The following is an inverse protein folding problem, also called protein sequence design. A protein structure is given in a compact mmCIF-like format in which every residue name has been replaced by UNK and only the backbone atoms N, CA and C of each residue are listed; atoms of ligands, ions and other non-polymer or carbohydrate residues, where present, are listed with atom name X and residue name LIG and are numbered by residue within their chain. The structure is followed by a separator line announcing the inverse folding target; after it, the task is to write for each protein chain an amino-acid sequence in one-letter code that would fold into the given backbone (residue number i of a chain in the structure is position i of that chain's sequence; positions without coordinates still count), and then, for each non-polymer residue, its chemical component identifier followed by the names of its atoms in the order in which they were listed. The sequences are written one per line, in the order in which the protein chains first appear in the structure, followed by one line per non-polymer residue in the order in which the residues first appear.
data_IF_253358311908
#
_entry.id   IF_253358311908
#
_cell.length_a   1.000
_cell.length_b   1.000
_cell.length_c   1.000
_cell.angle_alpha   90.00
_cell.angle_beta   90.00
_cell.angle_gamma   90.00
#
_symmetry.space_group_name_H-M   'P 1'
#
loop_
_entity.id
_entity.type
_entity.pdbx_description
1 polymer ?
#
# COMPACT_ATOMS: atom_id res chain seq x y z
N UNK A 1 4.45 27.40 -0.80
CA UNK A 1 4.22 25.96 -0.14
C UNK A 1 5.57 26.02 0.57
N UNK A 2 5.37 25.79 2.01
CA UNK A 2 6.35 25.47 2.46
C UNK A 2 6.81 23.89 2.08
N UNK A 3 8.36 23.61 2.07
CA UNK A 3 8.39 22.36 1.67
C UNK A 3 9.26 22.02 2.94
N UNK A 4 7.98 20.85 3.19
CA UNK A 4 8.38 20.65 5.23
C UNK A 4 9.40 19.44 4.85
N UNK A 5 10.94 19.94 5.02
CA UNK A 5 11.95 18.47 5.14
C UNK A 5 11.42 17.34 5.85
N UNK A 6 11.33 16.06 5.20
CA UNK A 6 11.15 15.12 5.49
C UNK A 6 11.88 14.50 6.56
N UNK A 7 11.39 14.69 7.92
CA UNK A 7 11.43 14.08 9.34
C UNK A 7 11.52 12.49 8.69
N UNK A 8 12.52 11.80 8.52
CA UNK A 8 12.25 10.52 8.79
C UNK A 8 11.58 9.79 9.83
N UNK A 9 10.38 9.44 9.93
CA UNK A 9 9.88 8.57 10.87
C UNK A 9 10.56 7.68 11.15
N UNK A 10 10.64 7.25 13.08
CA UNK A 10 10.93 5.68 13.57
C UNK A 10 10.69 4.98 12.32
N UNK A 11 11.01 3.58 12.67
CA UNK A 11 10.69 2.42 12.13
C UNK A 11 9.38 1.74 12.73
N UNK A 12 8.48 1.18 12.18
CA UNK A 12 7.25 0.46 12.50
C UNK A 12 8.00 -0.41 14.17
N UNK A 13 7.20 -0.22 14.83
CA UNK A 13 7.79 -1.30 15.99
C UNK A 13 6.55 -2.56 15.72
N UNK A 14 7.42 -3.55 16.32
CA UNK A 14 6.66 -5.25 15.83
C UNK A 14 5.38 -5.02 16.20
N UNK A 15 4.94 -4.50 17.42
CA UNK A 15 3.59 -4.38 17.82
C UNK A 15 2.55 -3.79 16.81
N UNK A 16 2.97 -3.31 15.44
CA UNK A 16 2.32 -2.09 14.76
C UNK A 16 2.13 -2.75 13.52
N UNK A 17 2.79 -3.90 13.24
CA UNK A 17 2.92 -5.19 12.19
C UNK A 17 1.93 -5.98 12.06
N UNK A 18 1.09 -6.34 11.40
CA UNK A 18 0.29 -6.88 11.38
C UNK A 18 -0.15 -7.81 9.97
N UNK A 19 -0.38 -9.19 10.05
CA UNK A 19 -0.25 -9.92 8.66
C UNK A 19 -1.90 -10.32 8.71
N UNK A 20 -2.13 -10.22 7.35
CA UNK A 20 -3.60 -11.25 7.28
C UNK A 20 -3.49 -11.80 5.58
N UNK A 21 -4.30 -11.58 5.18
CA UNK A 21 -4.98 -11.64 3.46
C UNK A 21 -5.29 -10.31 3.01
N UNK A 22 -4.61 -10.55 1.39
CA UNK A 22 -4.80 -9.28 0.23
C UNK A 22 -6.04 -9.25 0.13
N UNK A 23 -7.47 -8.95 1.17
CA UNK A 23 -8.85 -8.90 0.55
C UNK A 23 -9.20 -8.00 1.37
N UNK A 24 -9.98 -7.04 0.96
CA UNK A 24 -10.94 -5.93 1.57
C UNK A 24 -11.75 -6.31 2.62
N UNK A 25 -12.27 -7.44 2.99
CA UNK A 25 -12.65 -8.27 3.79
C UNK A 25 -11.70 -8.52 5.62
N UNK A 26 -10.68 -8.94 4.93
CA UNK A 26 -9.77 -8.89 6.11
C UNK A 26 -9.15 -7.16 6.00
N UNK A 27 -9.22 -6.49 5.66
CA UNK A 27 -8.35 -5.04 5.76
C UNK A 27 -9.94 -4.13 6.52
N UNK A 28 -11.17 -4.33 6.49
CA UNK A 28 -12.16 -4.26 6.86
C UNK A 28 -12.12 -4.51 8.43
N UNK A 29 -12.36 -6.02 8.68
CA UNK A 29 -11.98 -6.67 9.83
C UNK A 29 -10.96 -6.30 10.75
N UNK A 30 -9.91 -5.94 10.70
CA UNK A 30 -8.81 -5.25 11.31
C UNK A 30 -9.13 -4.24 12.12
N UNK A 31 -9.97 -3.42 10.96
CA UNK A 31 -10.02 -1.63 11.07
C UNK A 31 -11.33 -2.13 12.11
N UNK A 32 -12.23 -2.49 12.22
CA UNK A 32 -13.52 -2.33 13.02
C UNK A 32 -12.33 -2.77 14.24
N UNK A 33 -11.83 -3.67 14.21
CA UNK A 33 -11.27 -4.37 15.73
C UNK A 33 -10.38 -3.06 16.29
N UNK A 34 -9.88 -2.44 15.08
CA UNK A 34 -9.42 -1.22 15.90
C UNK A 34 -9.82 -0.11 16.37
N UNK A 35 -11.10 0.13 15.46
CA UNK A 35 -12.15 0.99 16.32
C UNK A 35 -13.24 0.74 17.73
N UNK A 36 -12.78 -0.17 17.60
CA UNK A 36 -13.71 -1.28 18.93
C UNK A 36 -12.52 -1.16 20.24
N UNK A 37 -11.08 -0.94 19.77
CA UNK A 37 -10.21 -1.17 20.56
C UNK A 37 -9.53 0.70 20.86
N UNK A 38 -8.06 0.78 20.20
CA UNK A 38 -7.70 1.47 20.63
C UNK A 38 -7.58 3.10 19.79
N UNK A 39 -9.05 2.82 18.35
CA UNK A 39 -8.80 4.03 17.10
C UNK A 39 -8.29 3.81 16.43
N UNK A 40 -8.81 4.58 15.04
CA UNK A 40 -7.99 5.14 14.25
C UNK A 40 -7.91 6.36 13.92
N UNK A 41 -8.08 7.40 14.69
CA UNK A 41 -7.67 8.67 14.94
C UNK A 41 -5.88 9.20 15.33
N UNK A 42 -5.88 9.87 14.39
CA UNK A 42 -4.85 10.28 14.53
C UNK A 42 -3.45 9.38 13.64
N UNK A 43 -4.14 8.31 13.32
CA UNK A 43 -2.85 7.19 13.20
C UNK A 43 -2.53 7.23 11.62
N UNK A 44 -1.66 6.85 11.17
CA UNK A 44 -0.96 6.65 9.10
C UNK A 44 -1.31 4.83 9.22
N UNK A 45 -1.44 4.18 8.34
CA UNK A 45 -1.39 2.94 8.18
C UNK A 45 -1.00 2.82 6.83
N UNK A 46 -0.05 2.06 6.63
CA UNK A 46 0.45 0.99 5.27
C UNK A 46 0.03 0.50 5.43
N UNK A 47 -0.91 -0.02 3.95
CA UNK A 47 -1.87 -1.48 3.83
C UNK A 47 -0.71 -1.83 2.86
N UNK A 48 -0.92 -3.67 3.26
CA UNK A 48 0.08 -4.64 2.08
C UNK A 48 -0.82 -4.73 0.69
N UNK A 49 -2.18 -4.14 0.41
CA UNK A 49 -1.82 -3.90 -0.83
C UNK A 49 -3.43 -3.06 -0.75
N UNK A 50 -4.38 -2.39 -1.92
CA UNK A 50 -4.92 -1.32 -2.54
C UNK A 50 -6.10 -1.86 -1.61
N UNK A 51 -6.79 -2.88 -2.25
CA UNK A 51 -7.83 -4.01 -1.62
C UNK A 51 -8.03 -3.69 0.23
N UNK A 52 -6.90 -4.13 0.65
CA UNK A 52 -6.62 -4.12 2.31
C UNK A 52 -7.00 -2.76 2.64
N UNK A 53 -6.29 -1.30 1.94
CA UNK A 53 -6.67 -0.54 2.15
C UNK A 53 -7.53 0.63 1.92
N UNK A 54 -9.03 0.03 1.08
CA UNK A 54 -10.35 -0.30 0.80
C UNK A 54 -11.08 -0.77 2.02
N UNK A 55 -10.96 -2.15 2.23
CA UNK A 55 -11.45 -2.39 3.29
C UNK A 55 -11.27 -1.53 4.79
N UNK A 56 -10.00 -1.16 5.24
CA UNK A 56 -10.20 0.19 6.14
C UNK A 56 -10.66 1.44 6.35
N UNK A 57 -10.44 1.83 4.75
CA UNK A 57 -11.43 2.96 4.58
C UNK A 57 -13.21 3.17 4.43
N UNK A 58 -13.39 1.74 4.21
CA UNK A 58 -14.92 1.46 4.29
C UNK A 58 -15.68 1.16 5.96
N UNK A 59 -14.43 0.58 6.62
CA UNK A 59 -14.76 0.79 7.80
C UNK A 59 -14.71 2.01 9.02
N UNK A 60 -13.56 2.83 8.73
CA UNK A 60 -13.60 3.83 8.69
C UNK A 60 -14.75 4.73 8.40
N UNK A 61 -14.87 5.08 7.55
CA UNK A 61 -16.26 5.96 6.87
C UNK A 61 -17.04 5.16 7.70
N UNK A 62 -17.81 3.92 7.90
CA UNK A 62 -19.06 3.33 8.50
C UNK A 62 -18.92 4.06 10.37
N UNK A 63 -17.57 4.29 10.60
CA UNK A 63 -17.99 4.90 11.80
C UNK A 63 -17.49 6.31 11.70
N UNK A 64 -17.88 7.10 11.02
CA UNK A 64 -17.74 8.31 10.39
C UNK A 64 -16.44 9.27 10.45
N UNK A 65 -15.41 8.44 10.46
CA UNK A 65 -13.86 8.84 10.58
C UNK A 65 -13.02 9.08 8.58
N UNK A 66 -12.97 9.97 8.26
CA UNK A 66 -11.98 10.62 7.04
C UNK A 66 -11.21 10.76 6.76
N UNK A 67 -10.14 10.15 6.03
CA UNK A 67 -8.81 10.67 5.90
C UNK A 67 -8.95 12.01 4.64
N UNK A 68 -7.82 12.51 4.85
CA UNK A 68 -6.77 12.83 5.43
C UNK A 68 -6.85 13.25 6.84
N UNK A 69 -7.98 13.66 7.61
CA UNK A 69 -8.03 14.67 8.57
C UNK A 69 -8.37 13.80 9.81
N UNK A 70 -9.07 12.75 9.65
CA UNK A 70 -9.06 11.72 11.31
C UNK A 70 -7.73 10.92 11.13
N UNK A 71 -7.38 10.26 9.89
CA UNK A 71 -6.56 9.09 9.71
C UNK A 71 -5.51 9.67 8.87
N UNK A 72 -4.59 8.67 7.94
CA UNK A 72 -4.20 8.73 7.01
C UNK A 72 -4.41 6.90 7.03
N UNK A 73 -4.42 6.56 5.35
CA UNK A 73 -4.48 5.30 4.43
C UNK A 73 -3.28 5.45 3.36
N UNK A 74 -2.77 4.58 3.31
CA UNK A 74 -2.09 4.41 2.22
C UNK A 74 -1.79 3.07 1.55
N UNK A 75 -2.50 3.25 0.44
CA UNK A 75 -2.27 1.18 -0.21
C UNK A 75 -1.28 0.87 -1.49
N UNK A 76 -0.96 0.09 -1.81
CA UNK A 76 0.20 -0.75 -2.51
C UNK A 76 -0.13 -1.22 -3.79
N UNK A 77 0.09 -1.33 -4.87
CA UNK A 77 -0.26 -1.16 -6.14
C UNK A 77 -0.71 -0.67 -6.97
N UNK A 78 -1.44 0.76 -6.42
CA UNK A 78 -2.09 2.04 -7.54
C UNK A 78 -2.82 0.82 -8.55
N UNK A 79 -3.48 0.20 -8.33
CA UNK A 79 -5.16 -0.29 -9.36
C UNK A 79 -5.76 0.55 -9.27
N UNK A 80 -6.54 0.06 -10.06
CA UNK A 80 -7.57 0.84 -10.69
C UNK A 80 -8.65 2.01 -9.58
N UNK A 81 -8.61 0.48 -8.37
CA UNK A 81 -9.91 1.00 -7.10
C UNK A 81 -9.13 2.34 -6.64
N UNK A 82 -8.00 3.15 -6.99
CA UNK A 82 -7.42 4.26 -6.29
C UNK A 82 -7.91 5.20 -6.97
N UNK A 83 -8.83 5.34 -7.72
CA UNK A 83 -9.30 6.13 -8.72
C UNK A 83 -10.79 6.35 -8.56
N UNK A 84 -11.54 5.05 -8.43
CA UNK A 84 -12.83 4.91 -8.41
C UNK A 84 -13.63 4.82 -6.84
N UNK A 85 -12.75 5.20 -5.59
CA UNK A 85 -12.91 4.64 -4.34
C UNK A 85 -13.13 6.82 -4.01
N UNK A 86 -13.61 6.88 -3.10
CA UNK A 86 -14.55 8.27 -2.26
C UNK A 86 -13.53 8.11 -0.66
N UNK A 87 -12.28 9.29 -0.34
CA UNK A 87 -11.59 9.81 -0.91
C UNK A 87 -11.07 8.75 -1.86
N UNK A 88 -10.33 9.64 -2.86
CA UNK A 88 -9.26 8.71 -3.93
C UNK A 88 -8.18 8.15 -2.92
N UNK A 89 -7.57 6.99 -3.28
CA UNK A 89 -6.65 6.28 -2.64
C UNK A 89 -5.35 6.64 -2.55
N UNK A 90 -4.49 6.85 -2.18
CA UNK A 90 -3.12 6.95 -2.36
C UNK A 90 -2.47 5.85 -2.01
N UNK A 91 -1.48 5.48 -3.00
CA UNK A 91 -1.05 4.07 -2.87
C UNK A 91 0.44 3.89 -3.50
N UNK A 92 1.46 2.78 -3.00
CA UNK A 92 2.61 3.02 -4.13
C UNK A 92 2.68 2.18 -5.13
N UNK A 93 2.56 2.69 -6.38
CA UNK A 93 2.84 1.99 -8.02
C UNK A 93 3.94 1.26 -7.80
N UNK A 94 3.75 0.10 -7.88
CA UNK A 94 4.81 -0.95 -8.23
C UNK A 94 5.02 -0.77 -9.61
N UNK A 95 6.23 -1.14 -10.14
CA UNK A 95 6.50 -1.37 -11.72
C UNK A 95 6.14 -2.79 -12.12
N UNK A 96 4.74 -3.74 -12.03
CA UNK A 96 4.43 -4.86 -12.35
C UNK A 96 4.73 -4.93 -13.62
N UNK A 97 4.27 -3.92 -14.49
CA UNK A 97 4.78 -3.98 -16.19
C UNK A 97 6.33 -4.30 -16.55
N UNK A 98 6.13 -3.35 -15.79
CA UNK A 98 8.05 -3.82 -16.40
C UNK A 98 8.78 -5.00 -15.68
N UNK A 99 8.57 -5.39 -14.10
CA UNK A 99 9.11 -5.99 -13.38
C UNK A 99 8.20 -7.46 -14.63
N UNK A 100 6.92 -7.84 -14.77
CA UNK A 100 7.12 -9.21 -15.69
C UNK A 100 7.89 -8.97 -17.57
N UNK A 101 8.02 -7.85 -17.88
CA UNK A 101 8.82 -7.67 -19.64
C UNK A 101 10.26 -8.10 -18.59
N UNK A 102 10.38 -7.62 -17.85
CA UNK A 102 12.37 -7.70 -17.03
C UNK A 102 12.51 -9.35 -16.83
N UNK A 103 11.11 -10.48 -16.16
CA UNK A 103 11.39 -11.60 -15.91
C UNK A 103 11.04 -12.02 -17.03
N UNK A 104 10.68 -11.72 -17.97
CA UNK A 104 10.50 -12.76 -19.20
C UNK A 104 12.05 -12.31 -20.01
N UNK A 105 12.07 -11.21 -20.31
CA UNK A 105 13.63 -11.24 -21.27
C UNK A 105 14.97 -12.14 -20.13
N UNK A 106 14.92 -11.79 -19.00
CA UNK A 106 15.42 -12.80 -18.00
C UNK A 106 15.37 -14.33 -18.13
N UNK A 107 14.47 -14.79 -17.98
CA UNK A 107 13.84 -15.95 -18.34
C UNK A 107 14.35 -16.40 -20.01
N UNK A 108 13.68 -15.99 -21.05
CA UNK A 108 14.26 -16.15 -21.90
C UNK A 108 16.12 -16.26 -22.48
N UNK A 109 16.97 -15.71 -21.74
CA UNK A 109 18.24 -15.25 -21.82
C UNK A 109 18.27 -16.06 -21.25
N UNK A 110 18.07 -16.93 -20.17
CA UNK A 110 18.73 -18.28 -19.35
C UNK A 110 17.97 -19.41 -19.93
N UNK A 111 17.24 -19.51 -21.14
CA UNK A 111 16.60 -20.87 -21.53
C UNK A 111 17.81 -21.03 -22.75
N UNK A 112 18.10 -20.01 -23.49
CA UNK A 112 19.10 -19.87 -24.68
C UNK A 112 20.39 -20.07 -23.89
N UNK A 113 20.74 -19.99 -22.85
CA UNK A 113 22.35 -20.43 -22.24
C UNK A 113 22.01 -20.73 -20.59
N UNK A 114 21.36 -22.01 -20.47
CA UNK A 114 21.81 -22.00 -19.31
C UNK A 114 22.68 -21.79 -18.05
N UNK A 115 23.89 -21.95 -18.73
CA UNK A 115 25.22 -22.21 -17.71
C UNK A 115 24.93 -20.36 -17.41
N UNK A 116 23.97 -19.42 -17.74
CA UNK A 116 24.42 -18.29 -17.25
C UNK A 116 24.42 -17.39 -16.10
N UNK A 117 24.79 -16.65 -15.58
CA UNK A 117 24.84 -16.11 -14.17
C UNK A 117 23.52 -15.97 -13.36
N UNK A 118 23.27 -16.31 -12.30
CA UNK A 118 21.70 -15.50 -12.11
C UNK A 118 21.81 -13.79 -12.01
N UNK A 119 20.74 -13.48 -11.94
CA UNK A 119 20.59 -12.12 -12.46
C UNK A 119 19.71 -11.74 -11.28
N UNK A 120 19.93 -10.31 -10.62
CA UNK A 120 19.02 -9.72 -10.12
C UNK A 120 18.68 -8.23 -10.29
N UNK A 121 17.36 -7.50 -10.45
CA UNK A 121 17.09 -6.71 -11.01
C UNK A 121 16.11 -5.55 -10.20
N UNK A 122 16.43 -4.22 -9.15
CA UNK A 122 16.07 -3.72 -8.70
C UNK A 122 14.95 -2.39 -9.56
N UNK A 123 14.01 -2.47 -9.32
CA UNK A 123 12.97 -1.66 -10.22
C UNK A 123 12.33 -0.82 -9.08
N UNK A 124 12.22 0.42 -9.62
CA UNK A 124 11.70 1.71 -8.52
C UNK A 124 10.91 1.74 -8.94
N UNK A 125 10.20 1.86 -7.47
CA UNK A 125 8.44 1.77 -7.12
C UNK A 125 8.42 3.51 -7.11
N UNK A 126 7.41 4.30 -6.96
CA UNK A 126 6.61 5.26 -7.16
C UNK A 126 5.43 5.75 -6.30
N UNK A 127 5.89 6.67 -4.81
CA UNK A 127 4.54 7.18 -4.02
C UNK A 127 3.26 8.03 -5.01
N UNK A 128 2.10 7.31 -5.49
CA UNK A 128 0.86 8.44 -5.90
C UNK A 128 0.09 8.51 -4.84
N UNK A 129 -0.20 10.06 -4.37
CA UNK A 129 -0.63 10.76 -3.55
C UNK A 129 -1.81 11.28 -4.08
N UNK A 130 -2.61 11.00 -3.21
CA UNK A 130 -4.27 11.17 -3.54
C UNK A 130 -4.91 12.36 -2.30
N UNK A 131 -5.79 11.53 -2.36
CA UNK A 131 -6.82 12.60 -0.96
C UNK A 131 -6.24 11.31 -0.16
N UNK A 132 -6.41 10.40 0.48
CA UNK A 132 -6.10 9.57 1.75
C UNK A 132 -5.09 9.97 2.63
N UNK A 133 -3.72 11.11 1.64
CA UNK A 133 -2.74 11.06 2.34
C UNK A 133 -1.76 12.67 2.66
#
# INVERSE_FOLDING_TARGET
MPRHSPRRAPPARSDQIVFGSYTSDWGRQWATSMLDGVGLRGRAVLAGNDDIALGILFAARDAGLLPPDDFTVVGFDNTRLCTIVRPHLSSVRAPLREMGAAAIRMLLARAEDPARPSQRLELQAELVVRETS
#
